data_IF_878083897697
#
_entry.id   IF_878083897697
#
_cell.length_a   1.000
_cell.length_b   1.000
_cell.length_c   1.000
_cell.angle_alpha   90.00
_cell.angle_beta   90.00
_cell.angle_gamma   90.00
#
_symmetry.space_group_name_H-M   'P 1'
#
loop_
_entity.id
_entity.type
_entity.pdbx_description
1 polymer ?
#
# COMPACT_ATOMS: atom_id res chain seq x y z
N UNK A 1 -24.37 -12.12 -30.30
CA UNK A 1 -22.56 -12.13 -30.23
C UNK A 1 -22.33 -12.18 -29.12
N UNK A 2 -21.82 -13.62 -29.20
CA UNK A 2 -21.17 -13.64 -27.60
C UNK A 2 -20.30 -12.69 -27.37
N UNK A 3 -19.42 -11.57 -26.56
CA UNK A 3 -18.24 -11.40 -26.25
C UNK A 3 -17.73 -12.46 -25.75
N UNK A 4 -16.45 -13.03 -26.42
CA UNK A 4 -15.35 -13.76 -25.64
C UNK A 4 -14.91 -13.25 -24.49
N UNK A 5 -14.95 -14.59 -23.21
CA UNK A 5 -14.19 -13.96 -22.36
C UNK A 5 -12.37 -13.74 -22.36
N UNK A 6 -11.74 -12.63 -22.56
CA UNK A 6 -10.54 -12.66 -22.45
C UNK A 6 -10.02 -13.29 -21.40
N UNK A 7 -8.86 -14.26 -21.00
CA UNK A 7 -8.64 -15.02 -20.14
C UNK A 7 -6.84 -14.52 -20.19
N UNK A 8 -6.76 -14.40 -18.67
CA UNK A 8 -5.33 -13.99 -18.40
C UNK A 8 -3.86 -14.74 -18.73
N UNK A 9 -4.55 -15.89 -19.59
CA UNK A 9 -3.26 -16.32 -20.57
C UNK A 9 -3.40 -15.95 -21.47
N UNK A 10 -4.26 -15.39 -22.33
CA UNK A 10 -4.46 -14.95 -23.75
C UNK A 10 -3.80 -13.06 -23.82
N UNK A 11 -3.98 -12.46 -22.56
CA UNK A 11 -3.93 -11.13 -22.79
C UNK A 11 -2.67 -10.66 -22.85
N UNK A 12 -1.70 -10.13 -23.70
CA UNK A 12 -0.31 -9.63 -24.17
C UNK A 12 -0.55 -8.76 -23.33
N UNK A 13 0.31 -8.24 -21.81
CA UNK A 13 0.72 -7.17 -21.60
C UNK A 13 2.14 -7.07 -21.53
N UNK A 14 2.22 -6.47 -22.83
CA UNK A 14 3.60 -5.78 -23.11
C UNK A 14 3.60 -4.97 -21.74
N UNK A 15 5.52 -4.81 -22.30
CA UNK A 15 6.26 -4.10 -21.14
C UNK A 15 5.49 -2.40 -21.53
N UNK A 16 5.45 -1.93 -20.19
CA UNK A 16 4.52 -0.63 -20.67
C UNK A 16 5.50 0.49 -20.85
N UNK A 17 5.50 1.25 -22.22
CA UNK A 17 6.23 2.15 -22.16
C UNK A 17 5.81 3.33 -20.78
N UNK A 18 4.78 2.93 -20.50
CA UNK A 18 4.60 4.08 -19.38
C UNK A 18 4.61 3.69 -17.72
N UNK A 19 5.20 2.46 -17.75
CA UNK A 19 4.94 1.52 -16.63
C UNK A 19 6.51 2.36 -16.26
N UNK A 20 6.77 2.40 -15.01
CA UNK A 20 8.03 2.30 -14.10
C UNK A 20 8.18 0.81 -13.15
N UNK A 21 9.21 0.82 -12.48
CA UNK A 21 9.38 -0.57 -11.31
C UNK A 21 9.55 0.38 -10.12
N UNK A 22 8.55 0.07 -9.07
CA UNK A 22 8.67 0.89 -8.05
C UNK A 22 9.42 -0.26 -6.88
N UNK A 23 10.59 -0.10 -6.62
CA UNK A 23 11.26 -0.20 -5.36
C UNK A 23 10.96 -0.11 -3.87
N UNK A 24 10.05 -0.89 -3.10
CA UNK A 24 9.89 -0.50 -1.84
C UNK A 24 10.03 -1.47 -0.79
N UNK A 25 10.47 -1.31 0.15
CA UNK A 25 10.04 -1.86 1.63
C UNK A 25 9.58 -1.63 2.66
N UNK A 26 8.82 -2.56 3.44
CA UNK A 26 7.43 -1.97 4.34
C UNK A 26 7.90 -3.32 5.25
N UNK A 27 7.79 -2.35 6.71
CA UNK A 27 8.18 -2.53 7.64
C UNK A 27 6.40 -2.77 8.66
N UNK A 28 6.30 -3.34 9.43
CA UNK A 28 5.75 -3.22 10.57
C UNK A 28 5.50 -2.99 11.78
N UNK A 29 4.81 -1.68 11.99
CA UNK A 29 5.00 -0.96 13.08
C UNK A 29 4.32 -1.67 14.14
N UNK A 30 4.55 -1.36 15.70
CA UNK A 30 3.60 -1.37 17.12
C UNK A 30 2.90 -0.49 16.81
N UNK A 31 3.16 1.11 16.96
CA UNK A 31 2.44 2.47 16.97
C UNK A 31 3.63 3.39 15.88
N UNK A 32 2.86 4.62 15.76
CA UNK A 32 3.97 5.79 15.23
C UNK A 32 5.34 6.19 15.62
N UNK A 33 6.69 5.69 14.93
CA UNK A 33 8.08 5.93 16.05
C UNK A 33 8.07 7.16 16.57
N UNK A 34 9.52 7.22 17.60
CA UNK A 34 9.46 7.98 18.36
C UNK A 34 9.41 9.31 18.24
N UNK A 35 9.02 10.55 18.43
CA UNK A 35 9.18 11.85 18.02
C UNK A 35 8.35 11.71 17.04
N UNK A 36 7.47 10.97 16.52
CA UNK A 36 6.05 11.43 15.17
C UNK A 36 4.99 11.23 16.23
N UNK A 37 3.86 12.43 16.26
CA UNK A 37 2.66 12.34 16.72
C UNK A 37 2.03 12.55 15.71
N UNK A 38 0.63 12.19 16.24
CA UNK A 38 -0.58 12.15 15.23
C UNK A 38 -1.63 13.30 15.31
N UNK A 39 -0.81 14.41 15.80
CA UNK A 39 -0.90 15.85 15.39
C UNK A 39 -0.17 16.39 14.34
N UNK A 40 1.08 15.88 14.52
CA UNK A 40 1.42 15.83 13.01
C UNK A 40 1.08 15.91 11.63
N UNK A 41 1.74 16.97 10.47
CA UNK A 41 1.47 16.64 9.37
C UNK A 41 1.16 15.56 8.93
N UNK A 42 0.15 14.89 8.19
CA UNK A 42 0.28 13.54 7.24
C UNK A 42 -0.87 13.92 6.17
N UNK A 43 -0.53 12.98 5.08
CA UNK A 43 -1.72 13.41 4.27
C UNK A 43 -2.98 12.36 4.61
N UNK A 44 -4.32 12.67 4.22
CA UNK A 44 -5.02 11.69 4.22
C UNK A 44 -5.50 11.13 2.71
N UNK A 45 -5.42 9.59 2.93
CA UNK A 45 -5.20 8.53 1.60
C UNK A 45 -6.51 7.71 1.87
N UNK A 46 -7.11 7.52 0.91
CA UNK A 46 -8.38 7.17 0.58
C UNK A 46 -7.92 6.03 -1.19
N UNK A 47 -7.86 4.83 -0.51
CA UNK A 47 -7.60 3.64 -1.86
C UNK A 47 -8.96 3.03 -1.94
N UNK A 48 -9.29 2.56 -3.06
CA UNK A 48 -10.42 1.94 -3.88
C UNK A 48 -10.01 1.00 -4.46
N UNK A 49 -9.35 -0.52 -4.22
CA UNK A 49 -9.32 -1.48 -5.25
C UNK A 49 -10.20 -2.29 -6.22
N UNK A 50 -10.20 -2.06 -6.64
CA UNK A 50 -11.30 -2.58 -7.81
C UNK A 50 -10.96 -3.61 -8.05
N UNK A 51 -12.40 -4.72 -7.52
CA UNK A 51 -12.71 -6.29 -7.03
C UNK A 51 -12.04 -6.89 -8.76
N UNK A 52 -11.42 -7.77 -8.02
CA UNK A 52 -10.92 -8.71 -9.64
C UNK A 52 -9.99 -8.44 -10.34
N UNK A 53 -9.23 -7.10 -9.89
CA UNK A 53 -8.60 -6.11 -11.09
C UNK A 53 -7.61 -5.91 -9.98
N UNK A 54 -6.26 -5.10 -10.69
CA UNK A 54 -5.21 -5.29 -10.36
C UNK A 54 -5.05 -3.23 -9.95
N UNK A 55 -6.34 -3.11 -10.37
CA UNK A 55 -6.38 -1.80 -10.11
C UNK A 55 -7.06 -0.91 -9.40
N UNK A 56 -6.42 0.25 -8.92
CA UNK A 56 -7.10 1.22 -7.74
C UNK A 56 -6.69 2.38 -8.05
N UNK A 57 -7.99 3.08 -7.63
CA UNK A 57 -8.35 4.38 -7.46
C UNK A 57 -8.09 4.90 -6.05
N UNK A 58 -6.99 6.09 -5.92
CA UNK A 58 -6.04 6.89 -4.90
C UNK A 58 -6.71 7.90 -5.21
N UNK A 59 -7.29 8.08 -3.54
CA UNK A 59 -7.56 9.96 -3.53
C UNK A 59 -6.55 10.16 -2.40
N UNK A 60 -5.79 11.33 -2.64
CA UNK A 60 -4.74 12.01 -1.57
C UNK A 60 -5.20 13.42 -1.31
N UNK A 61 -5.26 13.37 0.15
CA UNK A 61 -6.00 14.84 0.59
C UNK A 61 -4.94 15.61 1.30
N UNK A 62 -4.54 16.51 1.39
CA UNK A 62 -3.76 17.61 2.13
C UNK A 62 -4.69 18.22 3.32
N UNK A 63 -4.49 18.03 4.17
CA UNK A 63 -5.26 18.80 5.05
C UNK A 63 -5.31 20.43 5.16
N UNK A 64 -3.54 20.42 5.51
CA UNK A 64 -3.52 22.08 5.53
C UNK A 64 -3.49 23.09 4.20
N UNK A 65 -3.78 22.33 3.36
CA UNK A 65 -4.16 23.07 1.63
C UNK A 65 -5.07 22.89 1.25
N UNK A 66 -5.36 22.01 1.41
CA UNK A 66 -6.85 21.25 1.08
C UNK A 66 -7.34 20.66 -0.26
N UNK A 67 -5.72 20.39 -0.91
CA UNK A 67 -5.99 20.26 -2.20
C UNK A 67 -6.05 19.14 -2.18
N UNK A 68 -6.57 18.31 -3.12
CA UNK A 68 -6.43 16.83 -3.80
C UNK A 68 -5.88 16.35 -5.14
N UNK A 69 -5.38 15.56 -4.51
CA UNK A 69 -5.05 14.51 -6.17
C UNK A 69 -5.67 13.36 -6.01
N UNK A 70 -5.59 12.63 -7.58
CA UNK A 70 -6.71 11.32 -7.99
C UNK A 70 -5.64 11.02 -8.63
N UNK A 71 -5.79 9.59 -8.27
CA UNK A 71 -4.69 8.65 -8.99
C UNK A 71 -5.47 7.98 -9.72
N UNK A 72 -5.90 7.25 -11.01
CA UNK A 72 -5.80 5.54 -11.04
C UNK A 72 -4.45 4.78 -11.88
N UNK A 73 -4.48 3.80 -10.97
CA UNK A 73 -3.13 3.16 -10.38
C UNK A 73 -3.59 1.69 -11.25
N UNK A 74 -2.46 0.79 -12.29
CA UNK A 74 -2.19 -0.54 -12.35
C UNK A 74 -1.09 -0.71 -11.38
N UNK A 75 -0.93 -1.79 -10.07
CA UNK A 75 -0.03 -2.12 -9.85
C UNK A 75 0.23 -3.57 -9.44
N UNK A 76 1.45 -4.37 -9.97
CA UNK A 76 1.45 -5.79 -9.51
C UNK A 76 2.99 -6.44 -9.90
N UNK A 77 3.37 -7.55 -9.05
CA UNK A 77 4.35 -7.41 -9.04
C UNK A 77 4.30 -8.51 -10.09
N UNK A 78 5.70 -8.53 -10.81
CA UNK A 78 5.94 -9.29 -11.91
C UNK A 78 6.39 -10.76 -11.73
N UNK A 79 6.83 -10.79 -10.16
CA UNK A 79 7.13 -11.82 -9.75
C UNK A 79 6.96 -12.10 -8.26
N UNK A 80 5.79 -13.12 -8.56
CA UNK A 80 4.84 -13.13 -7.18
C UNK A 80 5.68 -13.14 -5.70
N UNK A 81 6.76 -13.50 -5.46
CA UNK A 81 7.22 -14.41 -4.78
C UNK A 81 8.70 -12.84 -4.50
N UNK A 82 8.28 -11.95 -4.90
CA UNK A 82 9.10 -10.44 -4.57
C UNK A 82 7.89 -9.52 -5.07
N UNK A 83 7.33 -8.87 -3.43
CA UNK A 83 6.71 -8.08 -3.84
C UNK A 83 7.53 -6.54 -3.61
N UNK A 84 8.92 -6.22 -3.46
CA UNK A 84 9.47 -5.56 -3.97
C UNK A 84 9.86 -4.94 -4.69
N UNK A 85 9.79 -5.54 -5.78
CA UNK A 85 9.50 -4.83 -7.00
C UNK A 85 8.13 -4.74 -7.60
N UNK A 86 7.81 -3.64 -7.86
CA UNK A 86 6.57 -3.84 -8.71
C UNK A 86 6.55 -2.66 -9.97
N UNK A 87 5.24 -3.51 -10.60
CA UNK A 87 5.85 -2.65 -11.74
C UNK A 87 3.99 -1.41 -11.96
N UNK A 88 4.33 -0.68 -11.89
CA UNK A 88 3.42 0.50 -11.59
C UNK A 88 3.19 1.95 -12.65
N UNK A 89 1.97 1.92 -12.98
CA UNK A 89 1.27 2.99 -14.11
C UNK A 89 0.38 3.79 -13.53
N UNK A 90 0.38 4.75 -13.11
CA UNK A 90 -0.39 6.18 -12.67
C UNK A 90 -1.20 7.37 -14.07
N UNK A 91 -2.24 7.25 -14.25
CA UNK A 91 -2.90 8.01 -14.56
C UNK A 91 -3.73 9.45 -13.73
N UNK A 92 -3.25 10.46 -13.89
CA UNK A 92 -4.01 11.23 -12.67
C UNK A 92 -5.51 11.91 -13.33
N UNK A 93 -6.10 11.84 -12.58
CA UNK A 93 -7.54 12.07 -12.38
C UNK A 93 -7.77 13.59 -12.45
N UNK A 94 -9.04 14.52 -13.45
CA UNK A 94 -9.42 15.47 -12.92
C UNK A 94 -11.17 14.43 -12.22
N UNK A 95 -11.72 15.45 -11.95
CA UNK A 95 -13.22 15.41 -10.89
C UNK A 95 -14.04 14.26 -11.55
N UNK A 96 -14.29 14.71 -12.89
CA UNK A 96 -15.42 14.11 -14.09
C UNK A 96 -14.57 12.80 -13.83
N UNK A 97 -13.23 12.41 -14.20
CA UNK A 97 -12.95 11.39 -14.76
C UNK A 97 -13.09 10.42 -13.15
N UNK A 98 -12.41 10.58 -12.77
CA UNK A 98 -12.84 10.12 -10.93
C UNK A 98 -14.21 9.92 -10.66
N UNK A 99 -14.97 10.25 -10.56
CA UNK A 99 -16.83 10.35 -10.73
C UNK A 99 -17.08 9.04 -11.34
N UNK A 100 -16.45 9.42 -12.82
CA UNK A 100 -17.14 8.09 -13.63
C UNK A 100 -16.18 6.61 -13.00
N UNK A 101 -14.80 6.96 -12.85
CA UNK A 101 -14.51 5.29 -12.57
C UNK A 101 -15.27 5.07 -10.82
N UNK A 102 -15.45 6.06 -10.50
CA UNK A 102 -16.21 5.65 -8.98
C UNK A 102 -17.38 4.53 -8.89
N UNK A 103 -17.80 4.46 -10.28
CA UNK A 103 -19.33 3.04 -10.48
C UNK A 103 -18.54 1.99 -10.23
N UNK A 104 -17.16 1.43 -10.76
CA UNK A 104 -17.04 0.29 -9.96
C UNK A 104 -16.86 -0.27 -8.78
N UNK A 105 -17.27 -1.66 -8.78
CA UNK A 105 -17.20 -1.82 -7.41
C UNK A 105 -15.71 -2.26 -6.40
N UNK A 106 -15.75 -1.43 -5.22
CA UNK A 106 -14.30 -1.62 -4.77
C UNK A 106 -14.44 -2.05 -3.25
N UNK A 107 -13.26 -2.09 -3.41
CA UNK A 107 -12.88 -2.02 -1.60
C UNK A 107 -11.82 -1.30 -1.40
N UNK A 108 -12.29 -0.44 -0.10
CA UNK A 108 -11.83 1.05 0.62
C UNK A 108 -10.98 0.42 1.52
N UNK A 109 -9.75 1.31 1.60
CA UNK A 109 -8.53 1.47 2.15
C UNK A 109 -8.25 2.84 2.46
N UNK A 110 -8.85 3.74 4.00
CA UNK A 110 -7.96 4.36 4.23
C UNK A 110 -7.15 4.65 5.67
N UNK A 111 -6.32 5.79 5.26
CA UNK A 111 -5.12 5.91 5.98
C UNK A 111 -4.55 6.79 5.95
N UNK A 112 -3.88 7.85 7.30
CA UNK A 112 -3.19 8.92 7.68
C UNK A 112 -1.57 8.79 6.86
N UNK A 113 -1.45 9.54 6.35
CA UNK A 113 0.24 8.77 5.93
C UNK A 113 1.22 10.28 6.17
N UNK A 114 2.19 9.62 7.15
CA UNK A 114 3.24 10.97 7.68
C UNK A 114 4.57 10.40 6.94
N UNK A 115 5.25 11.42 7.24
CA UNK A 115 6.42 11.38 6.71
C UNK A 115 7.68 11.01 8.00
N UNK A 116 8.76 10.04 7.94
CA UNK A 116 9.22 10.39 9.23
C UNK A 116 10.94 9.99 8.53
N UNK A 117 11.28 11.03 8.96
CA UNK A 117 12.97 10.99 8.85
C UNK A 117 14.03 10.14 9.78
N UNK A 118 14.63 9.04 9.47
CA UNK A 118 15.89 8.13 10.09
C UNK A 118 17.02 8.03 9.95
N UNK A 119 17.65 7.86 10.57
CA UNK A 119 19.41 7.98 9.46
C UNK A 119 18.89 8.29 7.64
N UNK A 120 19.08 9.93 7.83
CA UNK A 120 19.04 10.52 6.93
C UNK A 120 18.38 9.68 5.12
N UNK A 121 16.92 9.14 5.57
CA UNK A 121 16.19 8.18 4.77
C UNK A 121 14.80 8.90 5.27
N UNK A 122 13.76 8.90 4.00
CA UNK A 122 12.72 9.59 4.60
C UNK A 122 11.71 8.36 4.56
N UNK A 123 11.06 7.47 5.24
CA UNK A 123 9.88 6.90 5.61
C UNK A 123 8.04 7.42 5.17
N UNK A 124 7.61 6.70 4.47
CA UNK A 124 6.19 7.00 4.83
C UNK A 124 5.46 5.97 5.61
N UNK A 125 4.68 6.71 6.23
CA UNK A 125 4.76 5.80 7.85
C UNK A 125 2.93 5.92 7.85
N UNK A 126 2.48 4.62 7.50
CA UNK A 126 0.62 4.68 7.59
C UNK A 126 0.16 4.45 8.43
N UNK A 127 -1.25 5.36 9.28
CA UNK A 127 -1.38 4.53 10.25
C UNK A 127 -2.82 4.43 9.61
N UNK A 128 -3.14 3.08 9.32
CA UNK A 128 -4.90 2.40 9.10
C UNK A 128 -5.65 2.94 9.63
N UNK A 129 -6.99 3.39 9.41
CA UNK A 129 -8.13 3.77 9.85
C UNK A 129 -9.08 2.46 9.39
N UNK A 130 -10.47 2.34 9.87
CA UNK A 130 -11.86 1.96 9.66
C UNK A 130 -11.45 0.52 9.48
N UNK A 131 -11.93 -0.33 8.62
CA UNK A 131 -11.94 -1.86 9.34
C UNK A 131 -9.87 -2.45 9.54
N UNK A 132 -9.28 -1.71 9.14
CA UNK A 132 -7.77 -1.82 9.60
C UNK A 132 -7.35 -0.58 10.51
N UNK A 133 -8.04 -0.60 11.21
CA UNK A 133 -7.34 0.69 12.64
C UNK A 133 -7.07 -0.02 13.55
N UNK A 134 -5.54 0.10 13.91
CA UNK A 134 -5.12 -0.70 15.09
C UNK A 134 -3.59 -1.44 14.44
N UNK A 135 -3.44 -1.27 12.64
CA UNK A 135 -2.40 -1.50 11.42
C UNK A 135 -1.59 0.09 11.58
N UNK A 136 -0.11 -0.33 11.58
CA UNK A 136 1.07 1.11 11.18
C UNK A 136 1.71 0.10 10.85
N UNK A 137 1.95 0.70 9.53
CA UNK A 137 3.46 0.23 8.50
C UNK A 137 4.16 1.26 8.12
N UNK A 138 5.55 1.19 7.93
CA UNK A 138 6.24 1.68 7.13
C UNK A 138 7.01 1.69 5.80
N UNK A 139 6.60 2.39 4.90
CA UNK A 139 7.34 2.33 3.87
C UNK A 139 8.58 3.28 3.45
N UNK A 140 9.77 2.61 2.84
CA UNK A 140 10.72 3.38 2.01
C UNK A 140 10.99 2.86 0.48
N UNK A 141 10.93 3.81 -0.50
CA UNK A 141 11.53 3.34 -1.65
C UNK A 141 12.75 3.61 -2.19
N UNK A 142 13.68 3.03 -2.99
CA UNK A 142 14.89 3.39 -3.27
C UNK A 142 14.95 3.09 -5.11
N UNK A 143 16.01 4.51 -5.43
CA UNK A 143 16.12 4.18 -7.05
C UNK A 143 17.22 3.05 -7.55
N UNK A 144 17.48 1.90 -6.81
CA UNK A 144 18.68 1.03 -7.30
C UNK A 144 17.66 -0.48 -6.62
N UNK A 145 18.24 -1.26 -7.19
CA UNK A 145 18.23 -2.75 -6.62
C UNK A 145 19.50 -3.13 -5.79
N UNK A 146 20.36 -2.34 -5.52
CA UNK A 146 21.65 -2.81 -4.91
C UNK A 146 21.22 -1.94 -3.70
N UNK A 147 20.36 -0.69 -3.40
CA UNK A 147 20.09 0.00 -2.28
C UNK A 147 18.83 -0.71 -1.71
N UNK A 148 18.17 -1.45 -2.16
CA UNK A 148 16.99 -2.05 -1.90
C UNK A 148 17.44 -3.06 -0.93
N UNK A 149 18.63 -3.89 -2.16
CA UNK A 149 18.88 -5.38 -1.34
C UNK A 149 20.13 -5.38 -0.46
N UNK A 150 21.04 -4.12 -0.41
CA UNK A 150 21.42 -4.16 1.35
C UNK A 150 21.07 -3.26 2.42
N UNK A 151 19.66 -2.97 2.13
CA UNK A 151 18.45 -2.04 3.42
C UNK A 151 18.78 -2.66 4.45
N UNK A 152 19.01 -2.37 5.78
CA UNK A 152 18.65 -3.16 7.51
C UNK A 152 17.31 -2.99 7.39
N UNK A 153 16.65 -3.77 8.25
CA UNK A 153 15.65 -3.29 9.07
C UNK A 153 16.09 -2.57 9.84
N UNK A 154 15.46 -1.33 10.08
CA UNK A 154 15.50 0.30 10.86
C UNK A 154 14.85 -0.78 11.99
N UNK A 155 15.43 0.06 13.25
CA UNK A 155 15.28 -0.17 15.02
C UNK A 155 14.21 -0.37 15.40
N UNK A 156 13.26 0.87 14.65
CA UNK A 156 12.22 1.28 15.05
C UNK A 156 10.94 0.23 14.43
N UNK A 157 11.08 -0.65 13.62
CA UNK A 157 10.42 -1.74 12.89
C UNK A 157 9.80 -2.85 14.12
N UNK A 158 8.86 -3.49 14.05
CA UNK A 158 8.96 -4.92 14.61
C UNK A 158 9.64 -5.63 13.42
N UNK A 159 8.85 -5.73 12.39
CA UNK A 159 9.53 -6.55 11.21
C UNK A 159 9.45 -6.35 9.77
N UNK A 160 10.24 -6.55 8.88
CA UNK A 160 10.20 -6.25 7.23
C UNK A 160 9.01 -7.83 7.07
N UNK A 161 8.56 -6.87 6.74
CA UNK A 161 6.83 -7.89 6.17
C UNK A 161 6.47 -7.31 4.52
N UNK A 162 7.53 -7.15 3.45
CA UNK A 162 7.57 -6.58 2.13
C UNK A 162 6.90 -7.64 1.02
N UNK A 163 7.57 -9.29 1.64
CA UNK A 163 7.48 -10.27 1.14
C UNK A 163 6.20 -10.95 1.35
N UNK A 164 5.33 -10.48 2.30
CA UNK A 164 4.10 -10.77 3.35
C UNK A 164 2.60 -10.69 2.03
N UNK A 165 1.99 -11.26 1.67
CA UNK A 165 1.12 -10.87 1.04
C UNK A 165 0.31 -10.37 1.68
N UNK A 166 0.12 -10.65 2.77
CA UNK A 166 -1.15 -9.81 3.42
C UNK A 166 -0.75 -8.82 3.96
N UNK A 167 0.52 -8.22 3.78
CA UNK A 167 0.58 -6.73 3.87
C UNK A 167 0.49 -6.06 2.60
N UNK A 168 0.09 -6.76 0.72
CA UNK A 168 -0.09 -5.84 0.22
C UNK A 168 -1.53 -5.29 0.05
N UNK A 169 -1.62 -4.09 -0.54
CA UNK A 169 -2.53 -2.95 -0.51
C UNK A 169 -3.66 -4.10 -0.93
N UNK A 170 -3.27 -4.67 -1.80
CA UNK A 170 -5.04 -5.57 -2.65
C UNK A 170 -5.40 -6.36 -1.60
N UNK A 171 -4.45 -7.17 -0.84
CA UNK A 171 -4.90 -8.16 0.18
C UNK A 171 -5.31 -7.78 1.38
N UNK A 172 -4.79 -6.08 2.15
CA UNK A 172 -5.21 -5.59 2.74
C UNK A 172 -7.01 -5.13 2.93
N UNK A 173 -6.93 -4.89 1.38
CA UNK A 173 -8.36 -4.13 1.03
C UNK A 173 -9.68 -5.15 1.48
N UNK A 174 -9.33 -6.52 1.60
CA UNK A 174 -10.02 -7.59 1.60
C UNK A 174 -10.34 -8.07 3.33
N UNK A 175 -9.39 -7.44 4.01
CA UNK A 175 -9.37 -7.74 5.31
C UNK A 175 -9.61 -6.83 6.25
N UNK A 176 -10.15 -7.17 7.59
CA UNK A 176 -10.27 -6.18 9.08
C UNK A 176 -9.07 -6.66 10.02
N UNK A 177 -8.71 -5.88 10.65
CA UNK A 177 -7.46 -5.64 11.28
C UNK A 177 -7.45 -7.03 12.35
N UNK A 178 -8.21 -7.69 13.02
CA UNK A 178 -8.19 -8.84 13.46
C UNK A 178 -7.59 -9.77 12.62
N UNK A 179 -8.04 -10.14 11.17
CA UNK A 179 -7.57 -10.93 10.67
C UNK A 179 -6.27 -10.97 10.41
N UNK A 180 -5.39 -9.39 9.87
CA UNK A 180 -3.94 -9.13 9.67
C UNK A 180 -3.46 -9.47 11.00
N UNK A 181 -3.80 -8.92 12.39
CA UNK A 181 -3.32 -9.26 13.35
C UNK A 181 -2.97 -11.07 13.79
N UNK A 182 -3.97 -11.91 13.40
CA UNK A 182 -4.05 -13.62 13.94
C UNK A 182 -2.68 -13.92 12.64
N UNK A 183 -2.82 -13.28 11.62
CA UNK A 183 -1.63 -13.35 10.58
C UNK A 183 -0.59 -13.13 11.28
N UNK A 184 -0.30 -11.91 11.72
CA UNK A 184 0.73 -11.44 12.86
C UNK A 184 1.41 -12.38 13.86
N UNK A 185 0.38 -12.46 14.48
CA UNK A 185 0.80 -13.84 15.77
C UNK A 185 1.16 -14.94 15.07
N UNK A 186 0.36 -15.90 14.15
CA UNK A 186 1.31 -16.84 13.14
C UNK A 186 2.48 -16.60 12.94
N UNK A 187 2.88 -16.24 12.23
CA UNK A 187 3.91 -15.99 11.95
C UNK A 187 4.83 -15.20 12.87
N UNK A 188 4.90 -15.24 14.07
CA UNK A 188 5.45 -15.02 15.15
C UNK A 188 5.67 -13.69 15.50
N UNK A 189 5.58 -12.54 14.86
CA UNK A 189 5.61 -11.14 15.45
C UNK A 189 5.01 -10.69 16.18
N UNK A 190 3.91 -11.01 16.84
CA UNK A 190 3.72 -10.60 18.49
C UNK A 190 3.09 -12.05 18.78
N UNK A 191 3.02 -11.77 20.36
CA UNK A 191 2.54 -12.46 21.19
C UNK A 191 1.00 -12.75 20.81
N UNK A 192 0.75 -13.94 20.97
CA UNK A 192 -1.08 -14.19 20.98
C UNK A 192 -1.61 -13.50 22.58
N UNK A 193 -2.10 -12.30 22.64
CA UNK A 193 -3.25 -11.97 23.80
C UNK A 193 -4.02 -12.97 24.06
N UNK A 194 -3.56 -12.96 26.08
CA UNK A 194 -4.64 -14.44 26.08
C UNK A 194 -5.90 -13.81 26.05
N UNK A 195 -6.91 -15.03 25.90
CA UNK A 195 -8.47 -14.79 25.70
C UNK A 195 -8.62 -13.94 27.39
N UNK A 196 -9.51 -13.07 26.88
CA UNK A 196 -10.20 -12.32 28.45
C UNK A 196 -11.43 -13.59 28.22
#
# INVERSE_FOLDING_TARGET
MGVAKLTDQNTLVPDSKYAHVERERRYLLEDLPEGLTRVEHHLQITDNYITGTRLRIRKVRDPRTNKWVVKFTQKFAPDPHDLSRTSITNLYLNATEAETLSIFAANEIRKNRYYYEFEGRRFSVDMFLGDLFGLVLAEISFDTDEELDRFATPSFAIADVTNIETFSGGRLSELKYEDVRKEIVQIGLLKARPAM
#
